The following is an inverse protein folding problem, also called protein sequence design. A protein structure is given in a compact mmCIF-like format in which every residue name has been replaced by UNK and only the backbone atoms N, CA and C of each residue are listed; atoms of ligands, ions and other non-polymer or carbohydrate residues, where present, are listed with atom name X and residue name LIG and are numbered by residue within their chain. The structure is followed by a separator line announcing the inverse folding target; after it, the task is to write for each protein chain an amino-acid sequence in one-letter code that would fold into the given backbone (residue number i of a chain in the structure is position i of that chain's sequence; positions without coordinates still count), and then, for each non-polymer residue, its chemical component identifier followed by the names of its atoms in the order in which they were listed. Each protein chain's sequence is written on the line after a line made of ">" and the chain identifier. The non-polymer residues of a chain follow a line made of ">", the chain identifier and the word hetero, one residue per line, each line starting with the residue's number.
data_IF_014328923748
#
_entry.id   IF_014328923748
#
_cell.length_a   1.000
_cell.length_b   1.000
_cell.length_c   1.000
_cell.angle_alpha   90.00
_cell.angle_beta   90.00
_cell.angle_gamma   90.00
#
_symmetry.space_group_name_H-M   'P 1'
#
loop_
_entity.id
_entity.type
_entity.pdbx_description
1 polymer ?
#
# COMPACT_ATOMS: atom_id res chain seq x y z
N UNK A 1 -3.86 10.64 -16.91
CA UNK A 1 -4.39 10.94 -15.26
C UNK A 1 -4.51 8.98 -15.38
N UNK A 2 -5.27 8.18 -16.54
CA UNK A 2 -4.94 7.21 -16.06
C UNK A 2 -4.13 5.98 -16.15
N UNK A 3 -2.77 6.73 -16.54
CA UNK A 3 -1.59 5.78 -16.37
C UNK A 3 -1.43 5.14 -15.36
N UNK A 4 -1.31 6.37 -14.13
CA UNK A 4 -0.99 5.87 -12.49
C UNK A 4 -2.08 4.81 -12.19
N UNK A 5 -3.60 5.01 -12.99
CA UNK A 5 -4.62 4.26 -12.28
C UNK A 5 -4.05 2.83 -12.82
N UNK A 6 -4.01 2.15 -14.15
CA UNK A 6 -3.48 0.82 -14.51
C UNK A 6 -2.46 0.11 -14.08
N UNK A 7 -1.58 0.73 -13.45
CA UNK A 7 -0.37 0.40 -12.31
C UNK A 7 -0.52 -1.08 -11.74
N UNK A 8 -0.23 -2.02 -11.77
CA UNK A 8 -0.42 -3.23 -10.93
C UNK A 8 -1.93 -4.09 -11.58
N UNK A 9 -1.99 -3.87 -12.41
CA UNK A 9 -2.70 -4.62 -13.22
C UNK A 9 -2.42 -5.64 -15.01
N UNK A 10 -3.18 -6.96 -15.06
CA UNK A 10 -2.19 -7.78 -15.89
C UNK A 10 -2.75 -6.81 -17.03
N UNK A 11 -2.31 -7.39 -18.27
CA UNK A 11 -2.76 -6.90 -19.26
C UNK A 11 -4.21 -7.32 -19.94
N UNK A 12 -4.54 -8.62 -19.50
CA UNK A 12 -6.13 -9.31 -19.82
C UNK A 12 -7.07 -8.03 -18.98
N UNK A 13 -6.75 -7.94 -18.14
CA UNK A 13 -7.70 -7.09 -16.88
C UNK A 13 -7.31 -5.28 -17.55
N UNK A 14 -6.46 -4.76 -17.83
CA UNK A 14 -6.02 -3.49 -19.28
C UNK A 14 -6.79 -3.81 -20.20
N UNK A 15 -6.79 -4.68 -21.05
CA UNK A 15 -7.98 -4.86 -22.15
C UNK A 15 -9.39 -4.89 -22.19
N UNK A 16 -9.89 -5.74 -20.94
CA UNK A 16 -10.80 -5.85 -20.63
C UNK A 16 -11.67 -4.34 -20.25
N UNK A 17 -10.39 -3.53 -19.67
CA UNK A 17 -11.31 -2.70 -19.16
C UNK A 17 -11.30 -1.15 -19.62
N UNK A 18 -10.10 -1.56 -21.32
CA UNK A 18 -10.42 -0.44 -21.93
C UNK A 18 -11.50 -0.88 -23.24
N UNK A 19 -11.72 -2.36 -23.11
CA UNK A 19 -13.26 -2.59 -24.04
C UNK A 19 -14.41 -2.18 -23.49
N UNK A 20 -14.53 -2.39 -22.28
CA UNK A 20 -15.51 -1.29 -21.28
C UNK A 20 -15.92 -0.07 -21.57
N UNK A 21 -14.58 0.75 -21.20
CA UNK A 21 -14.90 2.15 -21.63
C UNK A 21 -15.06 2.48 -23.24
N UNK A 22 -14.51 1.53 -24.01
CA UNK A 22 -14.61 1.72 -25.55
C UNK A 22 -16.21 1.79 -25.67
N UNK A 23 -16.60 0.75 -25.02
CA UNK A 23 -18.08 0.19 -25.47
C UNK A 23 -19.09 1.42 -24.83
N UNK A 24 -19.16 1.82 -23.72
CA UNK A 24 -19.84 2.65 -22.91
C UNK A 24 -19.65 3.77 -23.52
N UNK A 25 -18.71 4.36 -23.90
CA UNK A 25 -18.41 6.26 -24.17
C UNK A 25 -17.58 6.68 -25.45
N UNK A 26 -16.95 5.61 -26.24
CA UNK A 26 -16.30 5.95 -27.10
C UNK A 26 -14.93 6.45 -26.81
N UNK A 27 -14.69 6.67 -25.64
CA UNK A 27 -13.65 7.61 -25.23
C UNK A 27 -13.09 7.26 -23.77
N UNK A 28 -11.97 7.10 -23.28
CA UNK A 28 -11.66 7.21 -21.75
C UNK A 28 -11.56 8.46 -21.06
N UNK A 29 -12.90 8.25 -20.10
CA UNK A 29 -13.28 9.61 -18.96
C UNK A 29 -12.53 9.49 -17.80
N UNK A 30 -13.02 10.58 -16.99
CA UNK A 30 -12.55 10.48 -15.88
C UNK A 30 -13.85 9.16 -14.85
N UNK A 31 -14.90 8.88 -15.61
CA UNK A 31 -15.92 8.17 -14.88
C UNK A 31 -15.22 6.75 -14.40
N UNK A 32 -14.31 6.10 -15.86
CA UNK A 32 -13.44 4.90 -16.07
C UNK A 32 -12.24 4.70 -15.08
N UNK A 33 -11.45 5.70 -14.62
CA UNK A 33 -10.50 5.90 -13.49
C UNK A 33 -11.47 5.26 -12.27
N UNK A 34 -12.61 6.23 -12.02
CA UNK A 34 -13.36 5.64 -10.64
C UNK A 34 -14.32 3.83 -10.84
N UNK A 35 -14.27 3.71 -11.56
CA UNK A 35 -14.34 2.46 -11.92
C UNK A 35 -13.39 1.35 -11.74
N UNK A 36 -12.17 1.85 -12.25
CA UNK A 36 -10.79 1.18 -12.01
C UNK A 36 -10.54 1.03 -10.88
N UNK A 37 -10.34 1.93 -9.67
CA UNK A 37 -10.59 2.28 -8.39
C UNK A 37 -11.61 1.24 -7.77
N UNK A 38 -12.90 1.26 -8.59
CA UNK A 38 -13.96 0.18 -7.41
C UNK A 38 -13.32 -1.04 -7.47
N UNK A 39 -12.99 -1.61 -8.93
CA UNK A 39 -12.49 -2.83 -9.35
C UNK A 39 -11.41 -3.43 -8.34
N UNK A 40 -10.59 -2.27 -8.24
CA UNK A 40 -9.58 -2.63 -6.83
C UNK A 40 -9.66 -2.96 -6.09
N UNK A 41 -10.75 -2.05 -5.27
CA UNK A 41 -10.62 -1.88 -3.87
C UNK A 41 -11.67 -3.41 -3.68
N UNK A 42 -12.83 -3.29 -4.86
CA UNK A 42 -13.10 -5.04 -4.59
C UNK A 42 -12.51 -6.29 -4.64
N UNK A 43 -11.36 -6.22 -5.49
CA UNK A 43 -10.10 -6.79 -5.19
C UNK A 43 -9.35 -7.22 -3.87
N UNK A 44 -9.37 -5.73 -3.58
CA UNK A 44 -8.98 -5.94 -2.34
C UNK A 44 -9.77 -6.82 -0.94
N UNK A 45 -10.99 -6.23 -0.88
CA UNK A 45 -11.75 -6.77 -0.27
C UNK A 45 -11.94 -8.14 -0.07
N UNK A 46 -12.24 -8.60 -1.41
CA UNK A 46 -12.25 -10.18 -1.97
C UNK A 46 -11.38 -11.05 -1.10
N UNK A 47 -10.19 -10.70 -0.63
CA UNK A 47 -8.94 -11.40 -0.72
C UNK A 47 -9.09 -11.74 0.52
N UNK A 48 -9.39 -10.79 1.69
CA UNK A 48 -9.46 -10.89 3.14
C UNK A 48 -8.20 -10.95 3.66
N UNK A 49 -6.80 -10.49 3.35
CA UNK A 49 -5.29 -10.83 3.65
C UNK A 49 -5.33 -9.13 3.97
N UNK A 50 -6.30 -8.24 3.24
CA UNK A 50 -5.53 -6.99 3.43
C UNK A 50 -7.34 -6.35 3.83
N UNK A 51 -7.22 -5.08 4.36
CA UNK A 51 -8.41 -4.27 4.70
C UNK A 51 -8.14 -2.93 3.87
N UNK A 52 -9.45 -2.62 3.45
CA UNK A 52 -9.53 -1.10 3.18
C UNK A 52 -9.77 -0.13 3.98
N UNK A 53 -8.91 0.61 4.56
CA UNK A 53 -9.70 1.86 5.22
C UNK A 53 -9.59 3.27 4.99
N UNK A 54 -10.96 3.46 4.98
CA UNK A 54 -11.59 4.99 4.94
C UNK A 54 -10.26 6.05 5.66
N UNK A 55 -9.90 6.68 4.41
CA UNK A 55 -9.16 8.00 4.99
C UNK A 55 -9.67 9.39 4.69
N UNK A 56 -10.25 9.84 5.84
CA UNK A 56 -11.05 10.88 5.96
C UNK A 56 -9.76 11.81 6.71
N UNK A 57 -8.87 11.60 7.63
CA UNK A 57 -7.49 12.54 8.43
C UNK A 57 -7.25 13.04 7.05
N UNK A 58 -6.76 14.50 7.44
CA UNK A 58 -5.57 15.15 7.05
C UNK A 58 -4.50 15.75 8.11
N UNK A 59 -3.43 16.11 7.49
CA UNK A 59 -2.25 16.28 8.31
C UNK A 59 -2.63 16.95 8.98
N UNK A 60 -3.16 17.95 9.19
CA UNK A 60 -3.49 19.29 9.84
C UNK A 60 -4.50 18.93 11.65
N UNK A 61 -4.69 17.46 11.53
CA UNK A 61 -5.31 16.99 12.35
C UNK A 61 -4.25 16.05 13.53
N UNK A 62 -3.09 15.81 13.05
CA UNK A 62 -2.24 15.48 13.89
C UNK A 62 -1.34 16.25 14.50
N UNK A 63 -1.93 16.48 15.79
CA UNK A 63 -0.97 17.29 16.85
C UNK A 63 0.37 17.02 16.96
N UNK A 64 1.48 17.87 16.79
CA UNK A 64 3.16 17.75 16.80
C UNK A 64 3.71 16.89 15.61
N UNK A 65 4.81 16.44 15.38
CA UNK A 65 5.22 15.02 14.45
C UNK A 65 5.69 16.31 13.19
N UNK A 66 6.25 17.45 13.45
CA UNK A 66 6.45 18.57 12.49
C UNK A 66 7.30 17.82 11.79
N UNK A 67 8.69 17.37 12.01
CA UNK A 67 9.72 16.65 11.21
C UNK A 67 8.95 15.53 10.27
N UNK A 68 8.09 14.67 10.51
CA UNK A 68 7.41 13.78 9.94
C UNK A 68 6.52 14.38 8.92
N UNK A 69 5.86 15.30 9.28
CA UNK A 69 4.55 16.26 8.41
C UNK A 69 5.57 16.61 7.20
N UNK A 70 6.37 16.84 7.46
CA UNK A 70 7.51 18.33 6.40
C UNK A 70 8.08 17.19 6.16
N UNK A 71 8.69 15.91 6.11
CA UNK A 71 9.33 14.49 5.32
C UNK A 71 7.83 14.10 4.48
N UNK A 72 6.63 13.94 4.65
CA UNK A 72 5.80 13.38 3.84
C UNK A 72 5.13 14.15 3.20
N UNK A 73 5.25 16.22 3.19
CA UNK A 73 5.17 16.79 2.18
C UNK A 73 6.00 16.51 1.13
N UNK A 74 7.77 16.66 1.78
CA UNK A 74 8.88 16.70 1.12
C UNK A 74 7.88 15.39 -0.28
N UNK A 75 8.33 14.31 0.23
CA UNK A 75 7.64 12.65 -0.56
C UNK A 75 6.71 12.47 -1.43
N UNK A 76 5.35 14.01 -1.09
CA UNK A 76 4.43 13.40 -1.70
C UNK A 76 4.41 14.64 -3.25
N UNK A 77 5.48 15.75 -3.21
CA UNK A 77 5.75 16.26 -4.29
C UNK A 77 6.47 15.14 -5.35
N UNK A 78 7.64 14.76 -4.59
CA UNK A 78 8.22 13.48 -5.18
C UNK A 78 7.69 12.61 -6.14
N UNK A 79 6.34 11.79 -5.72
CA UNK A 79 5.50 11.05 -5.85
C UNK A 79 4.63 11.77 -7.06
N UNK A 80 4.32 12.74 -6.96
CA UNK A 80 3.58 13.35 -7.83
C UNK A 80 4.04 13.62 -9.42
N UNK A 81 5.35 13.37 -8.88
CA UNK A 81 6.12 13.71 -10.57
C UNK A 81 7.46 13.11 -10.39
N UNK A 82 6.85 11.52 -10.62
CA UNK A 82 8.11 10.50 -10.11
C UNK A 82 8.84 10.97 -11.46
N UNK A 83 8.38 10.45 -13.37
CA UNK A 83 9.42 10.83 -13.58
C UNK A 83 10.57 12.15 -13.89
N UNK A 84 9.94 13.14 -13.45
CA UNK A 84 10.97 14.42 -12.98
C UNK A 84 11.90 14.08 -11.76
N UNK A 85 11.76 13.70 -11.17
CA UNK A 85 12.57 13.19 -10.04
C UNK A 85 13.30 12.17 -9.60
N UNK A 86 13.50 11.32 -11.01
CA UNK A 86 14.03 10.06 -11.47
C UNK A 86 15.33 10.89 -12.06
N UNK A 87 15.23 11.99 -13.03
CA UNK A 87 15.71 12.77 -13.93
C UNK A 87 16.69 13.74 -13.00
N UNK A 88 16.16 14.04 -12.13
CA UNK A 88 17.14 14.81 -10.91
C UNK A 88 17.73 13.47 -10.10
N UNK A 89 17.74 12.59 -9.72
CA UNK A 89 18.72 11.26 -9.50
C UNK A 89 18.02 10.97 -7.75
N UNK A 90 16.56 11.53 -7.87
CA UNK A 90 15.51 11.11 -6.56
C UNK A 90 15.15 10.16 -6.13
N UNK A 91 15.43 9.38 -5.40
CA UNK A 91 15.19 7.99 -5.34
C UNK A 91 13.81 7.91 -4.66
N UNK A 92 12.90 6.80 -5.38
CA UNK A 92 11.82 7.08 -5.36
C UNK A 92 11.57 6.48 -3.43
N UNK A 93 10.75 7.14 -2.69
CA UNK A 93 11.01 6.33 -1.03
C UNK A 93 9.99 5.19 -1.27
N UNK A 94 10.57 4.23 -0.72
CA UNK A 94 10.38 2.73 -0.21
C UNK A 94 8.77 3.15 1.14
N UNK A 95 9.71 3.76 1.88
CA UNK A 95 8.56 3.48 3.22
C UNK A 95 9.18 4.25 4.31
N UNK A 96 7.99 4.28 5.18
CA UNK A 96 8.41 5.01 6.43
C UNK A 96 8.48 3.91 8.00
N UNK A 97 9.37 3.56 8.31
CA UNK A 97 9.25 3.01 10.13
C UNK A 97 9.06 3.85 10.55
N UNK A 98 7.84 3.53 11.54
CA UNK A 98 7.22 4.52 12.86
C UNK A 98 7.22 4.01 14.07
N UNK A 99 8.24 3.75 15.04
CA UNK A 99 8.15 3.49 16.72
C UNK A 99 7.81 4.59 17.53
N UNK A 100 6.93 3.93 18.49
CA UNK A 100 6.44 4.52 19.34
C UNK A 100 5.81 4.20 20.29
N UNK A 101 5.03 4.65 21.45
CA UNK A 101 4.61 3.52 22.26
C UNK A 101 2.68 3.98 21.44
N UNK A 102 2.13 3.17 22.52
CA UNK A 102 0.71 3.15 22.06
C UNK A 102 0.00 4.28 22.05
N UNK A 103 -1.13 4.35 21.38
CA UNK A 103 -1.69 5.98 21.36
C UNK A 103 -1.26 7.24 20.73
N UNK A 104 0.29 7.09 20.62
CA UNK A 104 1.03 8.33 20.18
C UNK A 104 0.73 9.01 18.22
N UNK A 105 -0.39 8.19 17.58
CA UNK A 105 -0.44 8.45 16.49
C UNK A 105 -0.29 7.84 15.39
N UNK A 106 0.34 6.99 15.20
CA UNK A 106 0.90 5.80 14.30
C UNK A 106 -0.32 5.49 13.19
N UNK A 107 -1.24 5.08 13.79
CA UNK A 107 -2.09 4.89 12.37
C UNK A 107 -3.00 6.34 11.83
N UNK A 108 -2.57 7.19 12.82
CA UNK A 108 -3.39 8.68 12.20
C UNK A 108 -2.57 8.72 11.11
N UNK A 109 -0.81 8.94 11.49
CA UNK A 109 0.21 8.66 10.58
C UNK A 109 -0.35 8.22 9.23
N UNK A 110 -0.32 7.17 9.41
CA UNK A 110 -0.52 6.28 8.25
C UNK A 110 -2.11 7.14 7.47
N UNK A 111 -2.94 7.06 8.15
CA UNK A 111 -4.27 7.77 7.52
C UNK A 111 -4.10 8.90 6.42
N UNK A 112 -3.25 9.75 7.28
CA UNK A 112 -2.73 11.23 6.44
C UNK A 112 -1.84 10.79 5.30
N UNK A 113 -0.72 10.17 5.72
CA UNK A 113 -0.07 9.58 4.39
C UNK A 113 -1.02 9.30 3.23
N UNK A 114 -1.72 8.50 3.48
CA UNK A 114 -2.69 8.35 2.33
C UNK A 114 -3.58 9.13 2.02
N UNK A 115 -4.02 10.27 2.86
CA UNK A 115 -4.54 11.15 2.47
C UNK A 115 -4.22 12.29 1.50
N UNK A 116 -2.60 11.93 1.89
CA UNK A 116 -1.80 13.42 1.25
C UNK A 116 -1.28 12.85 0.02
N UNK A 117 -1.21 11.96 -0.13
CA UNK A 117 -0.61 11.00 -1.44
C UNK A 117 -1.93 11.10 -2.37
N UNK A 118 -2.78 11.35 -1.81
CA UNK A 118 -4.60 10.69 -2.62
C UNK A 118 -4.67 9.63 -3.29
N UNK A 119 -3.97 8.58 -2.14
CA UNK A 119 -4.70 7.14 -2.57
C UNK A 119 -5.13 6.35 -1.39
N UNK A 120 -5.49 5.26 -2.10
CA UNK A 120 -6.45 4.39 -1.24
C UNK A 120 -5.07 3.64 0.31
N UNK A 121 -5.66 3.39 1.72
CA UNK A 121 -4.66 3.17 2.25
C UNK A 121 -5.62 1.78 2.30
N UNK A 122 -4.30 0.74 2.18
CA UNK A 122 -4.62 -0.83 2.97
C UNK A 122 -3.63 -1.05 4.11
N UNK A 123 -4.65 -1.56 4.80
CA UNK A 123 -4.29 -2.47 6.00
C UNK A 123 -3.25 -3.60 6.18
N UNK A 124 -2.54 -3.93 6.42
CA UNK A 124 -1.97 -5.56 6.58
C UNK A 124 -1.50 -5.82 8.04
N UNK A 125 -2.17 -6.55 8.63
CA UNK A 125 -2.65 -6.81 10.09
C UNK A 125 -1.60 -8.01 10.64
N UNK A 126 -0.15 -8.08 10.75
CA UNK A 126 0.69 -9.15 11.00
C UNK A 126 -0.02 -10.00 11.87
N UNK A 127 -0.11 -9.62 12.55
CA UNK A 127 -0.85 -10.40 13.96
C UNK A 127 -2.03 -11.41 13.71
N UNK A 128 -3.31 -10.83 13.08
CA UNK A 128 -3.95 -11.82 12.48
C UNK A 128 -3.50 -12.77 11.16
N UNK A 129 -2.09 -12.81 10.67
CA UNK A 129 -1.61 -13.51 9.88
C UNK A 129 -1.16 -14.62 10.47
N UNK A 130 -0.44 -14.49 11.79
CA UNK A 130 0.26 -15.15 12.15
C UNK A 130 -0.29 -16.35 13.31
N UNK A 131 -2.04 -15.75 13.33
CA UNK A 131 -2.84 -16.60 14.23
C UNK A 131 -3.34 -18.01 14.03
N UNK A 132 -3.51 -18.13 12.41
CA UNK A 132 -4.19 -19.20 11.68
C UNK A 132 -3.85 -20.48 11.72
N UNK A 133 -2.51 -20.30 11.18
CA UNK A 133 -1.71 -21.50 10.35
C UNK A 133 -0.62 -21.45 9.97
N UNK A 134 0.90 -21.73 11.31
CA UNK A 134 2.06 -21.74 10.59
C UNK A 134 2.75 -22.03 9.42
N UNK A 135 1.84 -22.97 8.68
CA UNK A 135 2.30 -23.45 7.67
C UNK A 135 1.66 -22.33 6.03
N UNK A 136 0.60 -21.59 6.27
CA UNK A 136 -0.02 -20.63 5.38
C UNK A 136 0.34 -19.42 5.51
N UNK A 137 1.19 -18.73 6.54
CA UNK A 137 1.66 -17.59 6.57
C UNK A 137 2.36 -16.77 6.00
N UNK A 138 3.29 -17.81 5.73
CA UNK A 138 4.42 -16.88 3.88
C UNK A 138 3.26 -17.38 3.01
N UNK A 139 2.55 -17.94 2.54
CA UNK A 139 1.81 -17.79 1.29
C UNK A 139 1.05 -16.66 1.21
N UNK A 140 0.45 -16.66 2.56
CA UNK A 140 -0.61 -15.29 2.66
C UNK A 140 0.52 -14.44 2.42
N UNK A 141 1.16 -14.07 3.01
CA UNK A 141 2.31 -12.99 3.23
C UNK A 141 2.52 -12.25 1.80
N UNK A 142 2.93 -13.63 0.96
CA UNK A 142 3.45 -13.21 -0.65
C UNK A 142 1.97 -12.99 -1.41
N UNK A 143 0.81 -13.68 -1.05
CA UNK A 143 -0.13 -13.16 -1.74
C UNK A 143 -0.99 -11.64 -1.42
N UNK A 144 -0.97 -10.97 -0.22
CA UNK A 144 -1.62 -9.61 0.13
C UNK A 144 -0.09 -8.50 -0.16
N UNK A 145 1.22 -8.80 -0.54
CA UNK A 145 1.76 -8.19 -0.86
C UNK A 145 1.36 -8.13 -2.64
N UNK A 146 1.16 -9.57 -3.19
CA UNK A 146 0.69 -9.19 -4.58
C UNK A 146 -0.53 -7.93 -5.13
N UNK A 147 -1.45 -8.79 -4.15
CA UNK A 147 -2.81 -7.79 -3.88
C UNK A 147 -2.11 -6.40 -3.96
N UNK A 148 -1.31 -5.81 -2.63
CA UNK A 148 -0.73 -4.64 -2.70
C UNK A 148 -0.62 -4.08 -3.83
N UNK A 149 0.59 -4.55 -4.50
CA UNK A 149 1.56 -4.10 -5.66
C UNK A 149 -0.21 -4.08 -6.71
N UNK A 150 -0.91 -4.93 -7.04
CA UNK A 150 -2.33 -4.74 -8.26
C UNK A 150 -2.96 -3.67 -7.79
N UNK A 151 -3.20 -3.10 -6.74
CA UNK A 151 -3.44 -2.14 -6.40
C UNK A 151 -3.08 -0.86 -6.54
N UNK A 152 -1.60 -0.70 -6.69
CA UNK A 152 -0.74 0.50 -6.70
C UNK A 152 -2.01 1.44 -7.97
N UNK A 153 -1.41 2.77 -7.67
CA UNK A 153 -1.13 3.58 -6.65
C UNK A 153 -1.62 3.55 -5.13
N UNK A 154 -0.87 2.67 -3.73
CA UNK A 154 -1.57 3.08 -2.54
C UNK A 154 -0.44 3.16 -1.32
N UNK A 155 -1.56 3.55 -0.33
CA UNK A 155 -0.22 3.28 0.76
C UNK A 155 -0.32 1.67 1.71
N UNK A 156 0.74 0.90 1.26
CA UNK A 156 0.05 -0.20 2.36
C UNK A 156 1.00 0.21 4.14
N UNK A 157 -0.11 0.43 4.73
CA UNK A 157 0.01 0.43 6.19
C UNK A 157 0.21 -1.32 6.81
N UNK A 158 1.69 -1.92 7.19
CA UNK A 158 1.72 -3.21 8.30
C UNK A 158 1.90 -2.70 9.72
N UNK A 159 0.86 -3.18 10.30
CA UNK A 159 0.52 -2.95 11.46
C UNK A 159 1.42 -4.33 12.46
N UNK A 160 1.98 -4.25 13.32
CA UNK A 160 2.26 -4.99 14.74
C UNK A 160 3.27 -6.07 13.64
N UNK A 161 4.32 -5.15 13.13
CA UNK A 161 5.50 -5.85 12.21
C UNK A 161 6.26 -6.35 13.52
N UNK A 162 6.59 -6.03 14.53
CA UNK A 162 7.11 -6.91 15.32
C UNK A 162 6.91 -8.40 16.04
N UNK A 163 5.24 -8.35 15.71
CA UNK A 163 5.20 -9.65 15.83
C UNK A 163 5.46 -10.95 14.79
N UNK A 164 5.56 -10.08 13.46
CA UNK A 164 6.30 -11.01 12.37
C UNK A 164 7.72 -11.57 12.23
N UNK A 165 8.43 -10.54 13.56
CA UNK A 165 10.10 -10.74 13.89
C UNK A 165 10.79 -10.95 14.62
N UNK A 166 9.17 -11.47 15.90
CA UNK A 166 10.22 -11.96 17.35
C UNK A 166 10.49 -12.63 17.50
N UNK A 167 10.39 -13.76 16.21
CA UNK A 167 10.89 -15.00 16.21
C UNK A 167 11.87 -15.33 15.40
N UNK A 168 12.51 -14.28 14.52
CA UNK A 168 13.90 -14.19 13.56
C UNK A 168 15.17 -14.26 14.48
N UNK A 169 15.88 -15.44 14.39
CA UNK A 169 17.33 -16.05 15.25
C UNK A 169 16.79 -17.29 16.14
N UNK A 170 15.23 -17.28 15.99
CA UNK A 170 15.43 -18.40 17.31
C UNK A 170 14.84 -19.70 16.08
N UNK A 171 15.04 -20.93 16.50
CA UNK A 171 14.07 -22.32 16.11
C UNK A 171 13.31 -22.00 14.92
N UNK A 172 12.53 -21.06 14.81
CA UNK A 172 11.51 -20.44 13.57
C UNK A 172 12.18 -20.10 12.44
N UNK A 173 11.98 -21.29 11.33
CA UNK A 173 12.20 -20.95 9.79
C UNK A 173 11.72 -20.14 9.18
N UNK A 174 10.49 -20.68 9.38
CA UNK A 174 9.06 -19.79 8.80
C UNK A 174 9.12 -18.08 8.52
N UNK A 175 9.58 -18.06 10.40
CA UNK A 175 9.47 -16.36 10.61
C UNK A 175 11.13 -15.79 9.81
N UNK A 176 11.87 -16.32 9.37
CA UNK A 176 12.93 -16.01 9.18
C UNK A 176 12.82 -16.15 7.62
N UNK A 177 12.03 -17.01 7.11
CA UNK A 177 11.68 -16.63 5.30
C UNK A 177 10.99 -15.74 4.97
N UNK A 178 9.67 -15.58 5.88
CA UNK A 178 8.95 -14.71 5.60
C UNK A 178 9.43 -13.06 6.00
N UNK A 179 10.60 -12.80 7.02
CA UNK A 179 11.42 -11.44 7.09
C UNK A 179 12.02 -11.61 5.46
N UNK A 180 12.92 -12.71 5.47
CA UNK A 180 13.83 -12.54 3.66
C UNK A 180 12.70 -12.17 2.69
N UNK A 181 12.46 -12.76 2.89
CA UNK A 181 11.17 -12.45 1.42
C UNK A 181 10.41 -10.68 1.38
N UNK A 182 10.32 -10.59 3.00
CA UNK A 182 10.03 -8.91 3.20
C UNK A 182 11.27 -8.01 2.94
N UNK A 183 12.19 -7.97 3.05
CA UNK A 183 13.21 -6.99 3.07
C UNK A 183 13.51 -7.29 1.53
N UNK A 184 13.70 -8.79 0.82
CA UNK A 184 13.73 -8.46 -0.74
C UNK A 184 12.89 -7.69 -1.16
N UNK A 185 11.80 -7.93 -1.18
CA UNK A 185 10.64 -6.63 -1.55
C UNK A 185 10.84 -5.42 -1.44
N UNK A 186 11.27 -5.15 -0.20
CA UNK A 186 11.68 -3.95 -0.01
C UNK A 186 12.88 -3.19 -0.53
N UNK A 187 13.56 -3.86 -1.36
CA UNK A 187 14.91 -3.40 -1.68
C UNK A 187 14.42 -2.98 -3.41
#
# INVERSE_FOLDING_TARGET
>A
KLMPSLKGMTSFEIDRMLDMAMSSNGSLSAEDTEMILQQKKSMVKKSGLLELIDTPASLDKIGGMNALKDYLKNKSRVIADLPKAQDFGVSIPKGVFIVGMPGCGKSLCAKASAALFNTPLLKLDMGSMMGKYVGESEGNLRKAIKIAEAAAPCVLWIDEIEKAFSGVGGNNDIMTRMFGYFLSWMQ
#
